data_IF_443498765887
#
_entry.id   IF_443498765887
#
_cell.length_a   1.000
_cell.length_b   1.000
_cell.length_c   1.000
_cell.angle_alpha   90.00
_cell.angle_beta   90.00
_cell.angle_gamma   90.00
#
_symmetry.space_group_name_H-M   'P 1'
#
loop_
_entity.id
_entity.type
_entity.pdbx_description
1 polymer ?
#
# COMPACT_ATOMS: atom_id res chain seq x y z
N UNK A 1 18.58 13.93 -15.69
CA UNK A 1 17.58 13.27 -15.50
C UNK A 1 16.61 13.43 -14.25
N UNK A 2 15.32 13.32 -14.24
CA UNK A 2 14.41 13.57 -12.52
C UNK A 2 14.71 12.19 -12.37
N UNK A 3 14.98 12.01 -10.93
CA UNK A 3 15.45 11.13 -10.23
C UNK A 3 14.38 10.04 -10.19
N UNK A 4 13.07 10.20 -10.62
CA UNK A 4 11.90 9.11 -10.82
C UNK A 4 11.84 8.26 -12.00
N UNK A 5 12.88 9.06 -12.88
CA UNK A 5 12.94 7.87 -13.89
C UNK A 5 14.34 6.89 -13.62
N UNK A 6 14.87 6.54 -12.28
CA UNK A 6 15.80 5.44 -11.92
C UNK A 6 15.19 3.96 -11.84
N UNK A 7 16.10 3.41 -12.44
CA UNK A 7 15.46 1.74 -12.18
C UNK A 7 15.91 1.36 -10.59
N UNK A 8 14.76 0.46 -9.70
CA UNK A 8 15.40 0.44 -8.52
C UNK A 8 16.27 -0.68 -8.85
N UNK A 9 17.76 -0.12 -8.24
CA UNK A 9 18.84 -1.51 -7.94
C UNK A 9 17.94 -2.61 -7.25
N UNK A 10 17.97 -3.57 -8.17
CA UNK A 10 17.93 -5.20 -7.53
C UNK A 10 18.79 -5.93 -6.39
N UNK A 11 18.64 -6.68 -5.83
CA UNK A 11 19.45 -7.77 -4.82
C UNK A 11 19.02 -9.00 -5.84
N UNK A 12 20.54 -9.45 -5.97
CA UNK A 12 20.26 -11.05 -6.13
C UNK A 12 19.82 -11.91 -4.98
N UNK A 13 18.63 -12.40 -4.97
CA UNK A 13 17.98 -13.13 -3.76
C UNK A 13 18.78 -14.41 -3.35
N UNK A 14 19.31 -15.15 -4.34
CA UNK A 14 20.09 -16.45 -4.34
C UNK A 14 21.13 -16.49 -3.66
N UNK A 15 21.91 -15.11 -3.08
CA UNK A 15 23.30 -15.65 -3.09
C UNK A 15 23.62 -15.03 -1.24
N UNK A 16 22.42 -14.33 -0.83
CA UNK A 16 22.22 -14.09 1.03
C UNK A 16 21.64 -15.02 1.51
N UNK A 17 22.46 -15.14 2.42
CA UNK A 17 21.86 -16.73 4.07
C UNK A 17 21.38 -15.43 5.26
N UNK A 18 20.62 -15.76 6.02
CA UNK A 18 19.98 -15.73 7.19
C UNK A 18 21.30 -14.71 7.89
N UNK A 19 21.99 -15.79 7.80
CA UNK A 19 23.33 -15.16 9.09
C UNK A 19 24.26 -13.91 8.15
N UNK A 20 24.10 -13.89 6.59
CA UNK A 20 24.80 -12.94 6.22
C UNK A 20 23.89 -12.03 6.53
N UNK A 21 22.84 -11.61 6.54
CA UNK A 21 21.99 -10.40 6.96
C UNK A 21 22.61 -9.85 8.49
N UNK A 22 22.37 -10.87 9.35
CA UNK A 22 22.93 -10.77 10.88
C UNK A 22 24.60 -10.39 10.85
N UNK A 23 25.42 -10.99 10.01
CA UNK A 23 26.62 -10.38 10.03
C UNK A 23 26.79 -9.12 9.40
N UNK A 24 25.98 -8.89 8.75
CA UNK A 24 25.84 -7.45 8.43
C UNK A 24 25.53 -6.45 8.93
N UNK A 25 24.50 -6.75 9.91
CA UNK A 25 23.90 -6.19 11.21
C UNK A 25 25.06 -5.57 12.00
N UNK A 26 26.09 -6.70 12.63
CA UNK A 26 26.92 -6.70 13.41
C UNK A 26 27.82 -5.49 13.16
N UNK A 27 28.70 -5.94 11.12
CA UNK A 27 29.65 -5.11 10.79
C UNK A 27 28.77 -3.40 10.72
N UNK A 28 27.83 -2.86 10.58
CA UNK A 28 27.56 -1.75 10.17
C UNK A 28 26.71 -1.08 11.25
N UNK A 29 26.76 -1.27 12.58
CA UNK A 29 25.82 -0.79 13.69
C UNK A 29 26.62 0.42 14.17
N UNK A 30 25.32 1.51 14.40
CA UNK A 30 25.37 2.94 14.40
C UNK A 30 24.62 3.31 15.68
N UNK A 31 24.99 4.77 16.14
CA UNK A 31 24.05 5.12 17.82
C UNK A 31 23.08 6.53 17.10
N UNK A 32 22.14 5.93 17.11
CA UNK A 32 21.30 7.40 17.00
C UNK A 32 21.40 8.59 17.57
N UNK A 33 21.97 7.92 19.09
CA UNK A 33 22.94 9.37 19.99
C UNK A 33 23.88 9.98 19.55
N UNK A 34 24.98 9.69 18.77
CA UNK A 34 25.72 10.07 18.38
C UNK A 34 25.67 11.11 17.56
N UNK A 35 24.36 11.39 16.67
CA UNK A 35 24.04 12.37 15.51
C UNK A 35 23.98 13.55 15.80
N UNK A 36 24.63 14.50 14.93
CA UNK A 36 24.56 15.75 15.56
C UNK A 36 23.42 16.20 14.92
N UNK A 37 22.69 17.32 15.53
CA UNK A 37 21.66 17.83 15.11
C UNK A 37 21.62 19.55 15.17
N UNK A 38 22.76 20.39 15.51
CA UNK A 38 22.97 21.13 15.58
C UNK A 38 22.69 22.04 14.67
N UNK A 39 23.15 21.47 13.43
CA UNK A 39 22.95 22.82 11.87
C UNK A 39 21.94 22.38 11.54
N UNK A 40 20.87 21.14 11.82
CA UNK A 40 19.74 21.07 11.07
C UNK A 40 18.37 21.85 11.83
N UNK A 41 18.45 22.08 12.46
CA UNK A 41 17.68 23.91 13.25
C UNK A 41 16.92 24.75 11.99
N UNK A 42 18.52 25.05 11.70
CA UNK A 42 18.76 25.96 10.59
C UNK A 42 18.20 25.87 9.24
N UNK A 43 18.61 24.81 9.02
CA UNK A 43 17.36 23.90 7.63
C UNK A 43 16.07 23.46 7.92
N UNK A 44 15.84 23.41 8.80
CA UNK A 44 13.81 23.20 8.69
C UNK A 44 13.75 24.68 9.08
N UNK A 45 14.23 25.52 9.80
CA UNK A 45 13.58 27.11 9.66
C UNK A 45 13.90 27.77 7.92
N UNK A 46 14.98 27.30 7.51
CA UNK A 46 14.45 27.40 6.37
C UNK A 46 13.79 27.33 5.48
N UNK A 47 13.00 26.16 5.49
CA UNK A 47 12.09 26.03 4.49
C UNK A 47 10.93 27.06 4.72
N UNK A 48 9.88 26.49 3.42
CA UNK A 48 8.67 27.20 3.15
C UNK A 48 8.14 26.41 4.33
N UNK A 49 6.53 27.20 4.32
CA UNK A 49 5.45 27.04 5.02
C UNK A 49 4.68 25.62 4.56
N UNK A 50 4.78 25.86 3.36
CA UNK A 50 4.25 24.41 2.90
C UNK A 50 5.23 23.20 3.04
N UNK A 51 6.14 23.61 3.06
CA UNK A 51 8.07 22.09 2.91
C UNK A 51 7.78 21.81 4.42
N UNK A 52 7.20 22.70 5.23
CA UNK A 52 7.23 22.63 6.50
C UNK A 52 6.12 21.54 6.87
N UNK A 53 5.02 21.81 6.06
CA UNK A 53 3.78 21.16 6.42
C UNK A 53 3.83 19.58 6.11
N UNK A 54 4.36 19.73 4.30
CA UNK A 54 4.45 18.60 4.16
C UNK A 54 5.45 17.20 4.72
N UNK A 55 7.12 17.95 5.26
CA UNK A 55 7.64 17.37 6.02
C UNK A 55 7.54 16.67 7.11
N UNK A 56 6.36 17.77 7.83
CA UNK A 56 5.68 17.33 9.11
C UNK A 56 4.53 15.74 8.59
N UNK A 57 3.83 15.89 7.66
CA UNK A 57 3.61 15.12 7.31
C UNK A 57 4.09 13.55 7.76
N UNK A 58 4.85 13.44 6.31
CA UNK A 58 6.21 12.13 5.55
C UNK A 58 6.30 11.82 7.22
N UNK A 59 7.12 12.43 8.00
CA UNK A 59 8.17 12.81 8.96
C UNK A 59 7.43 11.96 9.76
N UNK A 60 5.71 12.30 10.25
CA UNK A 60 4.79 12.04 11.21
C UNK A 60 4.56 10.46 10.78
N UNK A 61 4.08 9.96 9.97
CA UNK A 61 4.37 8.76 9.18
C UNK A 61 5.51 7.77 9.31
N UNK A 62 7.04 8.10 8.81
CA UNK A 62 7.80 7.42 9.72
C UNK A 62 7.66 7.20 11.06
N UNK A 63 7.86 8.12 11.92
CA UNK A 63 7.82 8.12 13.07
C UNK A 63 7.21 6.92 13.87
N UNK A 64 5.70 7.54 13.60
CA UNK A 64 4.52 6.35 13.94
C UNK A 64 4.96 5.24 13.13
N UNK A 65 5.38 4.92 12.52
CA UNK A 65 5.48 3.64 11.76
C UNK A 65 6.39 2.67 12.46
N UNK A 66 7.84 3.68 12.79
CA UNK A 66 9.21 2.91 13.15
C UNK A 66 8.52 2.34 14.70
N UNK A 67 7.99 2.71 15.25
CA UNK A 67 7.34 2.75 16.72
C UNK A 67 6.78 1.63 17.21
N UNK A 68 5.28 1.76 15.77
CA UNK A 68 4.13 0.26 15.79
C UNK A 68 5.23 -0.76 15.16
N UNK A 69 5.99 -0.58 14.49
CA UNK A 69 6.57 -1.96 14.15
C UNK A 69 7.55 -2.09 14.84
N UNK A 70 8.17 -1.73 15.95
CA UNK A 70 9.36 -2.05 16.78
C UNK A 70 8.69 -2.63 18.20
N UNK A 71 7.41 -2.06 18.47
CA UNK A 71 6.05 -3.15 19.01
C UNK A 71 5.76 -4.43 19.14
N UNK A 72 5.56 -4.19 17.63
CA UNK A 72 5.07 -5.61 17.07
C UNK A 72 5.70 -6.69 16.96
N UNK A 73 7.26 -6.64 16.50
CA UNK A 73 8.53 -7.35 16.01
C UNK A 73 7.77 -8.74 16.64
N UNK A 74 7.97 -8.48 17.62
CA UNK A 74 8.24 -9.64 19.30
C UNK A 74 7.61 -10.88 18.23
N UNK A 75 5.78 -10.93 18.13
CA UNK A 75 5.64 -12.32 17.64
C UNK A 75 5.90 -12.87 16.25
N UNK A 76 6.61 -12.40 15.50
CA UNK A 76 7.67 -12.12 14.25
C UNK A 76 8.48 -13.25 14.73
N UNK A 77 9.53 -12.67 15.77
CA UNK A 77 10.96 -13.77 16.28
C UNK A 77 10.23 -15.39 16.65
N UNK A 78 8.75 -14.68 17.46
CA UNK A 78 8.38 -16.43 18.23
C UNK A 78 7.89 -16.89 17.44
N UNK A 79 7.90 -16.79 16.15
CA UNK A 79 6.97 -17.70 14.77
C UNK A 79 7.52 -17.95 13.61
N UNK A 80 8.87 -17.42 13.74
CA UNK A 80 9.98 -17.76 12.62
C UNK A 80 10.23 -19.40 12.90
N UNK A 81 10.57 -20.11 11.70
CA UNK A 81 10.84 -21.32 11.57
C UNK A 81 12.25 -21.95 11.61
N UNK A 82 12.69 -21.21 11.18
CA UNK A 82 14.45 -21.19 11.92
C UNK A 82 14.83 -20.62 13.12
N UNK A 83 15.71 -20.86 14.12
CA UNK A 83 17.10 -20.06 14.44
C UNK A 83 17.30 -19.03 13.95
N UNK A 84 18.10 -19.25 12.71
CA UNK A 84 18.64 -17.90 11.68
C UNK A 84 17.95 -17.30 11.89
N UNK A 85 16.60 -17.29 11.52
CA UNK A 85 15.37 -16.03 11.02
C UNK A 85 14.86 -15.50 12.11
N UNK A 86 14.61 -16.53 13.18
CA UNK A 86 14.61 -15.80 14.43
C UNK A 86 15.63 -15.07 15.35
N UNK A 87 17.33 -15.13 14.94
CA UNK A 87 17.71 -14.43 15.45
C UNK A 87 17.95 -12.87 14.73
N UNK A 88 17.98 -13.16 13.18
CA UNK A 88 17.78 -11.98 12.43
C UNK A 88 16.86 -10.76 12.77
N UNK A 89 15.48 -11.42 13.08
CA UNK A 89 14.28 -10.77 13.36
C UNK A 89 14.82 -10.03 14.81
N UNK A 90 15.43 -10.72 15.57
CA UNK A 90 15.75 -10.06 16.80
C UNK A 90 16.50 -8.53 16.44
N UNK A 91 17.53 -8.82 15.39
CA UNK A 91 18.23 -7.55 15.00
C UNK A 91 17.77 -6.45 14.43
N UNK A 92 16.38 -6.88 13.71
CA UNK A 92 15.41 -6.21 13.45
C UNK A 92 14.66 -5.02 14.31
N UNK A 93 14.48 -5.99 15.36
CA UNK A 93 13.64 -4.88 16.30
C UNK A 93 14.47 -4.12 17.37
N UNK A 94 15.65 -4.42 17.06
CA UNK A 94 16.71 -3.08 17.59
C UNK A 94 16.93 -1.85 16.61
N UNK A 95 16.96 -2.40 15.22
CA UNK A 95 17.25 -1.32 14.45
C UNK A 95 15.94 -0.45 14.59
N UNK A 96 14.33 -1.26 14.21
CA UNK A 96 13.39 0.06 14.24
C UNK A 96 13.29 0.17 15.62
N UNK A 97 13.45 0.19 16.90
CA UNK A 97 13.25 0.53 18.19
C UNK A 97 14.44 1.83 17.84
N UNK A 98 15.63 1.68 17.43
CA UNK A 98 16.96 2.50 17.21
C UNK A 98 16.55 3.72 16.26
N UNK A 99 15.54 3.13 14.87
CA UNK A 99 15.02 4.66 14.33
C UNK A 99 13.85 4.93 14.83
N UNK A 100 12.74 4.52 15.58
CA UNK A 100 12.05 5.33 16.80
C UNK A 100 12.67 6.72 17.14
N UNK A 101 13.69 6.18 17.93
CA UNK A 101 15.04 7.14 18.78
C UNK A 101 15.52 7.94 17.94
N UNK A 102 15.88 8.04 16.75
CA UNK A 102 16.21 8.67 15.50
C UNK A 102 15.26 10.25 15.77
N UNK A 103 14.09 9.53 14.91
CA UNK A 103 13.06 10.34 14.97
C UNK A 103 12.61 11.10 15.85
N UNK A 104 12.21 10.64 16.81
CA UNK A 104 11.76 11.48 18.09
C UNK A 104 13.32 12.47 18.31
N UNK A 105 14.55 12.11 18.51
CA UNK A 105 15.20 13.18 18.96
C UNK A 105 15.05 14.09 17.89
N UNK A 106 15.07 13.94 16.36
CA UNK A 106 14.35 14.99 15.30
C UNK A 106 13.41 15.86 15.46
N UNK A 107 11.70 15.21 16.21
CA UNK A 107 11.16 16.21 16.77
C UNK A 107 11.55 16.96 18.00
N UNK A 108 12.28 16.59 18.43
CA UNK A 108 12.45 16.95 19.73
C UNK A 108 13.87 18.23 19.46
N UNK A 109 14.85 18.16 19.08
CA UNK A 109 15.88 19.09 18.85
C UNK A 109 15.92 19.82 17.94
N UNK A 110 15.00 19.50 16.50
CA UNK A 110 15.30 20.16 15.15
C UNK A 110 13.21 20.88 14.95
N UNK A 111 12.39 20.08 15.01
CA UNK A 111 10.86 20.20 14.79
C UNK A 111 11.02 21.56 15.76
N UNK A 112 11.10 21.07 17.46
CA UNK A 112 10.35 21.64 18.38
C UNK A 112 9.70 21.04 19.56
N UNK A 113 9.22 20.21 19.27
CA UNK A 113 8.25 19.01 20.02
C UNK A 113 8.69 18.86 21.42
N UNK A 114 8.55 19.23 22.41
CA UNK A 114 9.08 19.17 23.42
C UNK A 114 8.61 17.79 24.33
N UNK A 115 9.45 17.09 24.77
CA UNK A 115 8.86 15.80 26.15
C UNK A 115 9.75 15.00 25.63
N UNK A 116 8.87 13.47 26.06
CA UNK A 116 8.95 12.30 26.48
C UNK A 116 8.93 11.36 25.28
N UNK A 117 9.22 10.49 24.31
CA UNK A 117 8.75 9.76 23.15
C UNK A 117 7.46 9.74 23.39
N UNK A 118 6.87 9.23 24.24
CA UNK A 118 5.32 9.61 24.12
C UNK A 118 4.74 10.74 23.98
N UNK A 119 5.10 12.05 24.54
CA UNK A 119 4.64 12.85 23.73
C UNK A 119 5.07 13.40 22.17
N UNK A 120 6.02 13.04 22.28
CA UNK A 120 6.62 13.32 20.62
C UNK A 120 5.18 12.32 19.59
N UNK A 121 5.41 10.95 19.88
CA UNK A 121 4.38 10.34 19.19
C UNK A 121 3.10 10.71 19.29
N UNK A 122 2.54 11.41 20.32
CA UNK A 122 1.15 11.61 20.49
C UNK A 122 0.66 12.61 19.03
N UNK A 123 1.99 13.85 18.86
CA UNK A 123 2.12 14.78 18.03
C UNK A 123 1.80 14.25 16.58
N UNK A 124 2.26 13.22 16.01
CA UNK A 124 2.17 12.91 14.75
C UNK A 124 0.62 12.12 14.60
N UNK A 125 -0.44 12.02 15.75
CA UNK A 125 -1.26 10.93 14.97
C UNK A 125 -2.08 12.07 14.46
N UNK A 126 -2.57 13.56 14.58
CA UNK A 126 -3.24 14.24 13.63
C UNK A 126 -2.50 14.33 12.39
N UNK A 127 -1.37 13.61 11.77
CA UNK A 127 -1.06 14.10 10.47
C UNK A 127 -1.59 12.45 9.92
N UNK A 128 -1.41 11.46 10.49
CA UNK A 128 -1.88 10.28 9.93
C UNK A 128 -3.41 10.23 9.16
N UNK A 129 -3.30 9.73 7.98
CA UNK A 129 -4.59 9.69 7.09
C UNK A 129 -4.90 8.17 7.22
N UNK A 130 -6.25 8.28 6.19
CA UNK A 130 -7.15 6.86 6.67
C UNK A 130 -6.54 5.43 5.71
N UNK A 131 -5.47 5.94 4.75
CA UNK A 131 -4.85 4.85 4.35
C UNK A 131 -3.58 3.99 5.20
N UNK A 132 -2.73 5.01 5.44
CA UNK A 132 -1.66 4.64 6.55
C UNK A 132 -2.34 3.71 7.78
N UNK A 133 -3.41 4.23 8.30
CA UNK A 133 -4.01 3.97 10.03
C UNK A 133 -4.50 2.49 9.03
N UNK A 134 -5.44 2.66 8.36
CA UNK A 134 -5.80 1.12 7.96
C UNK A 134 -4.44 -0.23 7.77
N UNK A 135 -4.00 0.33 6.98
CA UNK A 135 -2.52 -0.50 6.91
C UNK A 135 -2.12 -0.57 8.40
N UNK A 136 -1.66 0.33 8.95
CA UNK A 136 -1.07 -0.38 10.67
C UNK A 136 -1.77 -0.44 11.49
N UNK A 137 -3.29 -0.86 11.63
CA UNK A 137 -4.54 -1.21 12.38
C UNK A 137 -4.03 -2.70 12.02
N UNK A 138 -4.15 -3.29 10.23
CA UNK A 138 -4.20 -4.33 10.21
C UNK A 138 -2.23 -5.21 11.06
N UNK A 139 -1.59 -4.49 10.70
CA UNK A 139 0.23 -4.54 11.46
C UNK A 139 -0.68 -5.19 12.87
N UNK A 140 -1.18 -4.29 13.34
CA UNK A 140 -1.32 -4.42 15.15
C UNK A 140 -1.75 -5.73 15.06
N UNK A 141 -3.28 -5.78 14.43
CA UNK A 141 -3.50 -7.25 14.49
C UNK A 141 -3.22 -8.47 14.22
N UNK A 142 -1.87 -8.38 13.14
CA UNK A 142 -0.95 -9.27 12.91
C UNK A 142 -0.44 -9.73 13.77
N UNK A 143 0.58 -8.89 14.54
CA UNK A 143 1.18 -9.41 15.74
C UNK A 143 0.43 -10.42 17.06
N UNK A 144 -0.87 -9.80 16.90
CA UNK A 144 -1.71 -10.62 17.87
C UNK A 144 -3.03 -12.13 17.34
N UNK A 145 -2.77 -11.94 16.02
CA UNK A 145 -2.65 -13.06 15.19
C UNK A 145 -1.84 -14.14 15.37
N UNK A 146 -0.47 -13.75 14.78
CA UNK A 146 0.80 -14.62 15.20
C UNK A 146 1.05 -14.98 16.24
N UNK A 147 0.65 -14.08 17.45
CA UNK A 147 1.33 -15.03 18.90
C UNK A 147 -0.13 -16.16 19.04
N UNK A 148 -1.07 -15.50 18.17
CA UNK A 148 -1.85 -16.88 18.30
C UNK A 148 -1.49 -18.45 17.36
N UNK A 149 -1.51 -18.14 16.84
CA UNK A 149 -1.11 -19.09 15.57
C UNK A 149 0.24 -18.59 14.92
N UNK A 150 1.27 -19.81 14.62
CA UNK A 150 2.39 -19.48 14.14
C UNK A 150 2.57 -20.72 12.90
N UNK A 151 1.27 -20.72 12.25
CA UNK A 151 1.66 -21.55 11.24
C UNK A 151 2.19 -21.10 9.95
N UNK A 152 2.98 -21.80 9.37
CA UNK A 152 3.85 -21.33 8.15
C UNK A 152 2.61 -20.19 7.23
N UNK A 153 1.53 -20.44 6.79
CA UNK A 153 0.40 -19.64 6.41
C UNK A 153 0.36 -18.23 6.57
N UNK A 154 0.26 -18.19 8.12
CA UNK A 154 0.16 -16.99 8.88
C UNK A 154 1.14 -16.44 9.20
N UNK A 155 2.36 -16.87 8.96
CA UNK A 155 3.86 -16.36 9.10
C UNK A 155 4.65 -15.90 7.82
N UNK A 156 3.39 -16.53 6.56
CA UNK A 156 3.92 -15.87 5.40
C UNK A 156 2.95 -14.74 4.93
N UNK A 157 1.95 -14.74 5.66
CA UNK A 157 0.89 -13.47 5.62
C UNK A 157 2.03 -11.84 6.42
N UNK A 158 2.33 -12.59 7.66
CA UNK A 158 3.15 -11.56 8.63
C UNK A 158 4.06 -11.18 8.14
N UNK A 159 5.37 -11.75 7.29
CA UNK A 159 6.39 -11.25 6.29
C UNK A 159 6.29 -10.52 5.22
N UNK A 160 4.63 -10.76 4.59
CA UNK A 160 4.32 -10.61 3.57
C UNK A 160 3.74 -8.73 3.52
N UNK A 161 3.11 -8.80 4.95
CA UNK A 161 2.45 -7.23 5.41
C UNK A 161 3.65 -6.61 5.79
N UNK A 162 3.95 -7.18 5.85
CA UNK A 162 5.40 -6.57 6.79
C UNK A 162 6.60 -6.05 5.88
N UNK A 163 7.61 -6.92 5.40
CA UNK A 163 8.42 -6.54 4.55
C UNK A 163 8.12 -6.31 3.69
N UNK A 164 7.36 -7.04 2.27
CA UNK A 164 6.79 -6.70 1.46
C UNK A 164 6.10 -5.27 1.19
N UNK A 165 4.43 -4.99 1.93
CA UNK A 165 3.83 -4.01 1.80
C UNK A 165 4.31 -2.94 2.54
N UNK A 166 4.66 -2.85 3.99
CA UNK A 166 5.35 -1.85 4.94
C UNK A 166 6.64 -1.16 4.21
N UNK A 167 7.53 -1.96 4.46
CA UNK A 167 9.10 -1.64 3.99
C UNK A 167 9.12 -1.58 2.66
N UNK A 168 8.54 -2.57 1.89
CA UNK A 168 9.11 -2.25 0.68
C UNK A 168 8.57 -1.93 -0.25
N UNK A 169 7.46 -1.50 0.09
CA UNK A 169 6.23 -0.31 -1.19
C UNK A 169 5.92 0.73 -0.18
N UNK A 170 5.98 0.93 0.72
CA UNK A 170 5.52 2.05 1.60
C UNK A 170 6.62 2.33 2.24
N UNK A 171 7.22 2.20 2.61
CA UNK A 171 8.49 3.14 3.57
C UNK A 171 9.47 3.62 2.51
N UNK A 172 10.08 2.19 1.90
CA UNK A 172 11.29 3.09 1.00
C UNK A 172 10.76 3.67 -0.45
N UNK A 173 9.68 3.89 -1.06
CA UNK A 173 9.40 5.07 -1.72
C UNK A 173 9.80 6.58 -1.15
N UNK A 174 8.50 6.88 0.13
CA UNK A 174 9.02 7.24 0.78
C UNK A 174 10.27 8.19 1.16
N UNK A 175 11.38 7.30 1.76
CA UNK A 175 12.38 7.36 1.54
C UNK A 175 13.81 7.53 0.98
N UNK A 176 13.22 7.03 -0.28
CA UNK A 176 14.28 7.56 -1.63
C UNK A 176 13.57 8.77 -2.27
N UNK A 177 12.87 9.96 -1.54
CA UNK A 177 11.98 11.09 -2.05
C UNK A 177 12.20 12.24 -1.04
N UNK A 178 12.54 11.17 0.27
CA UNK A 178 13.34 12.32 1.55
C UNK A 178 14.54 12.22 1.13
N UNK A 179 15.27 11.33 0.87
CA UNK A 179 16.69 11.56 1.03
C UNK A 179 17.48 12.48 -0.29
N UNK A 180 16.60 12.05 -1.40
CA UNK A 180 16.88 13.05 -2.45
C UNK A 180 16.61 14.24 -2.33
N UNK A 181 16.04 15.30 -1.37
CA UNK A 181 15.91 16.42 -1.00
C UNK A 181 17.21 16.99 -0.82
N UNK A 182 17.58 16.29 0.40
CA UNK A 182 18.34 16.77 1.32
C UNK A 182 18.93 16.23 1.28
N UNK A 183 19.91 15.77 0.62
CA UNK A 183 21.45 15.05 -0.09
C UNK A 183 21.68 16.23 -1.29
N UNK A 184 20.41 17.30 -1.57
CA UNK A 184 20.83 18.00 -2.97
C UNK A 184 20.77 19.36 -2.28
N UNK A 185 19.87 19.67 -1.11
CA UNK A 185 19.95 21.04 -0.54
C UNK A 185 20.71 21.48 0.70
N UNK A 186 20.94 20.25 1.31
CA UNK A 186 22.07 20.23 2.64
C UNK A 186 22.00 20.66 3.68
N UNK A 187 20.80 20.76 4.00
CA UNK A 187 19.97 21.41 5.24
C UNK A 187 20.51 21.31 6.31
N UNK A 188 19.73 19.88 6.06
CA UNK A 188 19.58 19.13 7.59
C UNK A 188 20.44 17.54 7.93
N UNK A 189 21.61 17.96 7.80
CA UNK A 189 23.14 16.94 7.49
C UNK A 189 23.01 15.82 8.20
N UNK A 190 22.84 15.78 9.76
CA UNK A 190 22.23 15.24 10.77
C UNK A 190 21.46 14.47 10.53
N UNK A 191 20.47 14.39 9.73
CA UNK A 191 18.49 13.98 9.90
C UNK A 191 19.08 13.24 8.15
N UNK A 192 19.92 13.60 7.30
CA UNK A 192 20.29 12.79 6.04
C UNK A 192 21.33 11.55 6.48
N UNK A 193 21.67 12.11 7.57
CA UNK A 193 23.07 11.07 7.87
C UNK A 193 22.60 9.79 8.55
N UNK A 194 21.18 9.97 9.90
CA UNK A 194 20.37 9.22 9.94
C UNK A 194 19.28 8.50 8.70
N UNK A 195 18.94 9.43 8.22
CA UNK A 195 18.32 8.53 7.66
C UNK A 195 18.65 7.69 6.28
N UNK A 196 20.38 8.12 5.97
CA UNK A 196 21.02 6.96 5.00
C UNK A 196 21.31 5.61 5.77
N UNK A 197 21.40 5.73 7.45
CA UNK A 197 21.43 4.52 8.12
C UNK A 197 20.79 3.46 8.32
N UNK A 198 19.27 4.23 8.66
CA UNK A 198 17.54 3.64 8.27
C UNK A 198 17.54 2.80 6.73
N UNK A 199 18.03 3.57 6.03
CA UNK A 199 17.70 3.31 4.91
C UNK A 199 18.82 1.71 4.28
N UNK A 200 19.85 1.89 4.86
CA UNK A 200 20.93 0.48 4.98
C UNK A 200 19.94 -0.28 5.74
N UNK A 201 19.69 0.00 6.89
CA UNK A 201 18.97 -1.29 7.67
C UNK A 201 17.60 -1.50 7.01
N UNK A 202 17.04 -1.11 6.65
CA UNK A 202 15.76 -1.66 5.47
C UNK A 202 15.99 -2.54 4.92
N UNK A 203 17.27 -1.78 3.90
CA UNK A 203 17.79 -2.87 2.82
C UNK A 203 17.75 -4.54 3.16
N UNK A 204 18.21 -4.56 5.07
CA UNK A 204 18.41 -5.71 5.54
C UNK A 204 17.18 -6.79 5.23
N UNK A 205 16.52 -5.73 6.31
CA UNK A 205 15.23 -5.91 6.35
C UNK A 205 14.24 -6.33 5.24
N UNK A 206 14.20 -5.52 4.37
CA UNK A 206 13.36 -6.10 2.94
C UNK A 206 14.17 -7.26 2.44
N UNK A 207 15.30 -7.54 2.44
CA UNK A 207 16.03 -8.48 1.70
C UNK A 207 15.66 -9.90 2.53
N UNK A 208 15.33 -9.58 3.63
CA UNK A 208 14.79 -11.02 4.44
C UNK A 208 13.61 -11.39 4.61
N UNK A 209 12.62 -10.44 4.06
CA UNK A 209 11.44 -10.33 3.71
C UNK A 209 11.07 -11.25 2.07
N UNK A 210 12.03 -10.64 1.12
CA UNK A 210 12.36 -11.26 0.17
C UNK A 210 12.57 -13.05 -0.11
N UNK A 211 13.90 -13.11 0.88
CA UNK A 211 14.34 -13.88 0.88
C UNK A 211 13.20 -14.57 1.49
N UNK A 212 12.68 -15.00 2.56
CA UNK A 212 12.22 -16.14 3.68
C UNK A 212 10.78 -16.17 2.30
N UNK A 213 10.09 -15.25 1.52
CA UNK A 213 9.13 -15.97 0.80
C UNK A 213 9.60 -16.35 -0.79
N UNK A 214 10.45 -16.37 -0.95
CA UNK A 214 11.44 -16.40 -1.70
C UNK A 214 11.89 -18.55 -1.73
N UNK A 215 11.62 -19.00 -0.95
CA UNK A 215 11.59 -19.88 0.26
C UNK A 215 10.58 -20.94 0.16
N UNK A 216 9.67 -19.84 0.46
CA UNK A 216 7.96 -20.86 1.12
C UNK A 216 7.39 -20.51 -0.56
N UNK A 217 7.04 -19.61 -0.41
CA UNK A 217 5.78 -19.42 -1.59
C UNK A 217 6.00 -20.01 -2.62
N UNK A 218 7.15 -20.67 -3.67
CA UNK A 218 7.02 -21.45 -5.02
C UNK A 218 6.80 -23.44 -3.87
N UNK A 219 6.54 -22.93 -2.63
CA UNK A 219 6.49 -24.45 -2.52
C UNK A 219 5.32 -24.77 -1.68
N UNK A 220 4.35 -23.59 -1.74
CA UNK A 220 2.94 -23.75 -0.65
C UNK A 220 1.93 -22.80 -1.28
N UNK A 221 0.61 -23.25 -1.99
CA UNK A 221 -0.09 -23.04 -2.39
C UNK A 221 -1.12 -22.30 -1.37
N UNK A 222 -0.85 -23.03 0.05
CA UNK A 222 -1.54 -22.82 1.14
C UNK A 222 -0.85 -21.33 1.79
N UNK A 223 0.13 -21.36 1.69
CA UNK A 223 0.75 -19.84 1.52
C UNK A 223 0.55 -18.87 1.07
N UNK A 224 0.46 -19.37 -0.95
CA UNK A 224 -0.37 -18.54 -1.81
C UNK A 224 -1.56 -17.45 -1.18
N UNK A 225 -2.74 -18.76 -0.88
CA UNK A 225 -3.96 -18.46 -0.76
C UNK A 225 -3.78 -17.42 0.78
N UNK A 226 -3.43 -17.70 1.48
CA UNK A 226 -3.45 -16.77 2.70
C UNK A 226 -2.93 -15.83 2.54
N UNK A 227 -1.54 -15.37 1.28
CA UNK A 227 -0.85 -13.99 0.90
C UNK A 227 -2.12 -13.31 -0.10
N UNK A 228 -2.80 -13.70 -0.46
CA UNK A 228 -4.15 -13.64 -1.15
C UNK A 228 -4.93 -12.79 -0.79
N UNK A 229 -5.20 -13.52 0.37
CA UNK A 229 -6.16 -13.09 1.25
C UNK A 229 -6.02 -11.95 2.14
N UNK A 230 -4.97 -11.74 2.97
CA UNK A 230 -4.12 -10.61 2.88
C UNK A 230 -4.43 -9.59 2.31
N UNK A 231 -4.18 -9.29 0.98
CA UNK A 231 -4.48 -8.56 0.03
C UNK A 231 -5.79 -7.96 0.00
N UNK A 232 -6.64 -8.67 -0.50
CA UNK A 232 -7.81 -8.27 -0.17
C UNK A 232 -8.52 -7.18 0.87
N UNK A 233 -7.45 -7.52 2.06
CA UNK A 233 -8.02 -6.72 3.24
C UNK A 233 -6.88 -5.05 3.38
N UNK A 234 -5.79 -5.32 2.60
CA UNK A 234 -4.83 -4.04 2.52
C UNK A 234 -4.72 -3.46 2.03
N UNK A 235 -5.06 -3.78 0.57
CA UNK A 235 -4.99 -3.05 -0.63
C UNK A 235 -5.88 -1.70 -0.94
N UNK A 236 -7.03 -1.93 -0.52
CA UNK A 236 -8.00 -0.47 -0.53
C UNK A 236 -7.16 0.87 0.43
N UNK A 237 -6.38 0.27 1.73
CA UNK A 237 -5.52 1.23 2.58
C UNK A 237 -4.66 1.32 1.94
N UNK A 238 -3.42 0.63 1.11
CA UNK A 238 -2.36 0.55 0.66
C UNK A 238 -2.51 2.19 -0.44
N UNK A 239 -3.01 1.91 -1.06
CA UNK A 239 -3.50 3.06 -2.33
C UNK A 239 -3.40 4.60 -1.84
N UNK A 240 -4.40 4.68 -0.25
CA UNK A 240 -4.40 5.81 0.09
C UNK A 240 -3.30 6.54 1.29
N UNK A 241 -2.35 5.26 1.44
CA UNK A 241 -0.90 5.79 1.94
C UNK A 241 -0.06 7.19 2.11
N UNK A 242 -0.50 7.45 0.40
CA UNK A 242 0.68 8.74 -0.01
C UNK A 242 -0.64 9.73 -0.44
N UNK A 243 -2.17 9.47 -0.39
CA UNK A 243 -2.89 10.73 -0.27
C UNK A 243 -2.28 11.72 0.80
N UNK A 244 -2.12 12.82 0.32
CA UNK A 244 -1.47 14.39 0.98
C UNK A 244 -2.71 14.70 1.40
N UNK A 245 -2.96 15.75 2.36
CA UNK A 245 -3.65 16.24 3.04
C UNK A 245 -4.39 17.22 2.52
N UNK A 246 -6.36 17.22 2.23
CA UNK A 246 -6.84 17.80 1.32
C UNK A 246 -6.43 17.46 -0.24
N UNK A 247 -6.55 16.31 -0.33
CA UNK A 247 -5.76 15.89 -1.62
C UNK A 247 -4.87 17.18 -2.12
N UNK A 248 -4.24 17.62 -1.70
CA UNK A 248 -3.17 18.93 -2.40
C UNK A 248 -1.97 18.14 -2.66
N UNK A 249 -2.11 18.27 -4.35
CA UNK A 249 -0.57 17.65 -5.39
C UNK A 249 0.33 18.60 -4.25
N UNK A 250 0.57 19.86 -4.14
CA UNK A 250 1.25 20.78 -3.96
C UNK A 250 2.35 20.32 -2.82
N UNK A 251 1.95 19.45 -1.86
CA UNK A 251 2.48 18.67 -0.73
C UNK A 251 3.84 18.08 -1.19
N UNK A 252 3.67 17.15 -2.58
CA UNK A 252 4.53 16.47 -2.99
C UNK A 252 5.75 17.80 -3.78
N UNK A 253 4.90 17.94 -5.22
CA UNK A 253 5.55 19.10 -5.91
C UNK A 253 6.08 20.14 -5.37
N UNK A 254 6.23 20.27 -4.03
CA UNK A 254 6.94 21.46 -3.84
C UNK A 254 8.43 20.88 -3.23
N UNK A 255 8.49 19.58 -3.56
CA UNK A 255 9.79 19.05 -3.32
C UNK A 255 10.01 18.00 -4.79
N UNK A 256 9.78 19.06 -5.84
CA UNK A 256 10.37 18.57 -7.78
C UNK A 256 9.27 17.34 -7.65
N UNK A 257 9.07 16.77 -7.32
CA UNK A 257 8.58 15.59 -7.86
C UNK A 257 6.40 15.37 -7.57
N UNK A 258 6.35 14.18 -7.79
CA UNK A 258 5.04 14.15 -8.46
C UNK A 258 3.97 13.10 -7.69
N UNK A 259 3.09 12.87 -6.98
CA UNK A 259 2.11 11.37 -6.73
C UNK A 259 2.38 10.55 -7.99
N UNK A 260 2.58 10.66 -9.02
CA UNK A 260 2.56 9.57 -10.12
C UNK A 260 4.07 8.72 -9.98
N UNK A 261 4.59 9.94 -10.10
CA UNK A 261 6.66 9.48 -9.42
C UNK A 261 6.56 8.26 -7.84
N UNK A 262 6.12 8.89 -7.13
CA UNK A 262 5.54 8.00 -5.85
C UNK A 262 5.22 6.75 -6.18
N UNK A 263 3.92 6.26 -6.86
CA UNK A 263 3.38 5.45 -7.09
C UNK A 263 4.35 4.52 -8.62
N UNK A 264 4.47 5.07 -9.46
CA UNK A 264 5.29 4.44 -10.61
C UNK A 264 6.23 3.96 -10.11
N UNK A 265 7.44 4.25 -9.01
CA UNK A 265 8.23 3.97 -8.65
C UNK A 265 8.44 2.82 -7.38
N UNK A 266 7.62 2.65 -6.39
CA UNK A 266 6.46 1.94 -5.90
C UNK A 266 6.34 1.03 -6.45
N UNK A 267 5.36 0.77 -7.52
CA UNK A 267 4.76 -0.49 -8.71
C UNK A 267 6.03 -0.62 -9.10
N UNK A 268 7.30 -0.40 -9.17
CA UNK A 268 8.34 -0.94 -10.10
C UNK A 268 8.62 -2.01 -9.09
N UNK A 269 9.41 -1.36 -7.94
CA UNK A 269 9.81 -2.09 -6.47
C UNK A 269 8.38 -3.30 -6.64
N UNK A 270 7.44 -3.65 -6.24
CA UNK A 270 6.18 -3.96 -6.23
C UNK A 270 6.65 -5.15 -7.38
N UNK A 271 6.55 -5.05 -8.67
CA UNK A 271 6.54 -5.68 -9.72
C UNK A 271 8.18 -6.53 -9.67
N UNK A 272 8.84 -5.66 -9.44
CA UNK A 272 10.51 -6.68 -9.15
C UNK A 272 10.35 -7.68 -8.17
N UNK A 273 9.75 -7.35 -6.88
CA UNK A 273 9.64 -8.55 -5.45
C UNK A 273 8.90 -9.59 -5.49
N UNK A 274 7.84 -9.27 -6.27
CA UNK A 274 7.12 -10.62 -6.71
C UNK A 274 7.18 -11.53 -7.68
N UNK A 275 8.28 -10.96 -8.17
CA UNK A 275 8.65 -11.99 -9.52
C UNK A 275 9.77 -12.67 -8.76
N UNK A 276 10.87 -11.73 -7.99
CA UNK A 276 12.32 -12.85 -7.06
C UNK A 276 11.23 -13.44 -6.20
N UNK A 277 9.89 -13.06 -5.22
CA UNK A 277 9.85 -14.62 -4.27
C UNK A 277 8.93 -15.72 -5.17
N UNK A 278 8.85 -15.57 -6.40
CA UNK A 278 8.46 -16.94 -7.35
C UNK A 278 6.86 -16.65 -7.48
N UNK A 279 6.11 -15.36 -6.89
CA UNK A 279 5.05 -15.36 -7.74
C UNK A 279 4.54 -14.16 -8.00
N UNK A 280 4.63 -14.02 -9.61
CA UNK A 280 4.80 -12.61 -10.41
C UNK A 280 3.24 -11.91 -10.20
N UNK A 281 2.92 -10.63 -10.13
CA UNK A 281 1.67 -10.25 -10.12
C UNK A 281 0.68 -11.22 -11.09
N UNK A 282 1.20 -11.22 -12.36
CA UNK A 282 0.10 -12.11 -13.43
C UNK A 282 -0.67 -13.19 -12.97
N UNK A 283 0.10 -13.77 -11.90
CA UNK A 283 -0.27 -14.71 -11.13
C UNK A 283 -1.44 -14.71 -10.27
N UNK A 284 -1.43 -12.94 -9.85
CA UNK A 284 -2.51 -12.75 -8.48
C UNK A 284 -3.80 -13.04 -8.93
N UNK A 285 -5.06 -13.18 -8.06
CA UNK A 285 -6.22 -13.67 -8.97
C UNK A 285 -6.81 -11.75 -8.89
N UNK A 286 -7.98 -12.11 -10.30
CA UNK A 286 -7.99 -10.55 -10.94
C UNK A 286 -9.06 -9.49 -9.82
N UNK A 287 -9.38 -9.96 -9.08
CA UNK A 287 -9.86 -9.27 -7.35
C UNK A 287 -8.34 -8.86 -7.10
N UNK A 288 -8.17 -8.98 -6.83
CA UNK A 288 -6.65 -8.65 -6.04
C UNK A 288 -5.66 -7.72 -6.80
N UNK A 289 -5.92 -7.68 -7.98
CA UNK A 289 -4.86 -7.06 -8.75
C UNK A 289 -5.22 -6.82 -10.24
N UNK A 290 -6.12 -5.94 -10.17
CA UNK A 290 -7.16 -5.49 -11.35
C UNK A 290 -6.50 -4.62 -12.50
N UNK A 291 -4.73 -4.77 -12.59
CA UNK A 291 -4.59 -3.60 -13.70
C UNK A 291 -4.14 -4.40 -14.92
N UNK A 292 -4.01 -3.85 -15.84
CA UNK A 292 -3.91 -4.25 -17.23
C UNK A 292 -2.31 -4.74 -17.06
N UNK A 293 -1.77 -5.79 -17.65
CA UNK A 293 -0.15 -6.18 -17.07
C UNK A 293 0.46 -5.51 -18.49
N UNK A 294 0.25 -5.12 -19.32
CA UNK A 294 0.80 -4.39 -20.73
C UNK A 294 1.06 -3.50 -20.39
N UNK A 295 0.82 -2.39 -19.45
CA UNK A 295 0.98 -1.39 -19.24
C UNK A 295 2.39 -0.76 -18.46
N UNK A 296 2.92 0.31 -18.21
CA UNK A 296 3.83 0.41 -18.05
C UNK A 296 3.77 0.67 -16.55
N UNK A 297 4.17 1.18 -15.72
CA UNK A 297 4.32 1.09 -14.16
C UNK A 297 3.61 2.90 -13.79
N UNK A 298 4.58 3.67 -15.02
CA UNK A 298 4.18 5.18 -15.28
C UNK A 298 2.65 5.27 -15.37
N UNK A 299 1.82 4.57 -16.18
CA UNK A 299 0.67 4.16 -16.92
C UNK A 299 -0.47 4.29 -15.67
N UNK A 300 0.27 3.13 -15.20
CA UNK A 300 -0.65 2.34 -13.88
C UNK A 300 -0.83 3.32 -12.93
N UNK A 301 0.46 4.10 -12.69
CA UNK A 301 0.01 5.17 -11.39
C UNK A 301 -0.38 6.67 -11.73
N UNK A 302 -0.28 7.02 -12.87
CA UNK A 302 -1.23 8.02 -13.39
C UNK A 302 -2.52 7.45 -13.52
N UNK A 303 -3.22 6.35 -13.62
CA UNK A 303 -4.58 5.95 -13.65
C UNK A 303 -4.93 5.53 -11.90
N UNK A 304 -4.19 5.07 -10.91
CA UNK A 304 -4.24 5.19 -9.56
C UNK A 304 -4.24 6.42 -9.13
N UNK A 305 -3.76 7.50 -9.30
CA UNK A 305 -3.77 9.02 -8.99
C UNK A 305 -4.71 9.81 -9.19
N UNK A 306 -5.11 9.27 -10.38
CA UNK A 306 -6.41 10.08 -11.01
C UNK A 306 -7.84 9.77 -10.36
N UNK A 307 -7.66 8.10 -10.06
CA UNK A 307 -8.96 7.69 -8.93
C UNK A 307 -9.09 7.93 -8.02
N UNK A 308 -7.68 7.94 -6.97
CA UNK A 308 -7.05 8.59 -5.59
C UNK A 308 -7.49 10.17 -5.68
N UNK A 309 -7.39 11.25 -6.60
CA UNK A 309 -7.43 12.42 -6.49
C UNK A 309 -9.09 12.66 -7.13
N UNK A 310 -9.73 12.03 -7.59
CA UNK A 310 -10.92 12.17 -7.60
C UNK A 310 -11.96 11.57 -6.61
N UNK A 311 -11.17 11.07 -5.43
CA UNK A 311 -12.20 10.31 -4.07
C UNK A 311 -13.00 9.37 -5.06
N UNK A 312 -12.36 8.38 -5.71
CA UNK A 312 -12.98 7.18 -6.03
C UNK A 312 -12.24 5.81 -5.54
N UNK A 313 -10.83 6.01 -5.10
CA UNK A 313 -10.08 5.11 -4.43
C UNK A 313 -9.74 5.94 -2.98
N UNK A 314 -8.83 5.28 -1.97
CA UNK A 314 -8.30 5.83 -0.86
C UNK A 314 -9.54 6.30 0.34
N UNK A 315 -9.94 7.09 1.22
CA UNK A 315 -10.97 7.26 2.06
C UNK A 315 -12.70 7.30 1.54
N UNK A 316 -13.13 7.10 2.49
CA UNK A 316 -14.77 6.70 1.82
C UNK A 316 -14.85 8.43 1.69
N UNK A 317 -15.35 9.15 0.47
CA UNK A 317 -15.60 10.15 -0.35
C UNK A 317 -17.05 10.53 -0.58
N UNK A 318 -18.12 11.26 -0.09
CA UNK A 318 -19.24 11.01 0.28
C UNK A 318 -19.65 12.23 -1.54
N UNK A 319 -18.63 12.44 -2.46
CA UNK A 319 -19.10 13.05 -3.54
C UNK A 319 -17.92 12.91 -4.68
N UNK A 320 -17.40 11.96 -5.12
CA UNK A 320 -16.44 11.15 -5.54
C UNK A 320 -16.99 11.67 -7.28
N UNK A 321 -15.69 11.92 -8.25
CA UNK A 321 -15.69 12.92 -8.67
C UNK A 321 -16.49 12.04 -10.44
N UNK A 322 -17.41 12.26 -10.92
CA UNK A 322 -18.57 11.49 -11.65
C UNK A 322 -18.47 11.60 -13.32
N UNK A 323 -16.89 12.36 -13.53
CA UNK A 323 -16.71 12.49 -14.98
C UNK A 323 -16.82 10.98 -16.24
N UNK A 324 -17.11 11.21 -17.45
CA UNK A 324 -16.96 10.34 -18.21
C UNK A 324 -15.45 9.31 -18.08
N UNK A 325 -14.53 10.19 -17.69
CA UNK A 325 -13.10 9.68 -18.07
C UNK A 325 -12.91 8.88 -16.29
N UNK A 326 -13.39 9.22 -15.26
CA UNK A 326 -13.33 9.00 -14.24
C UNK A 326 -14.73 7.54 -13.97
N UNK A 327 -15.39 7.10 -14.66
CA UNK A 327 -16.56 6.51 -14.70
C UNK A 327 -15.79 5.17 -15.52
N UNK A 328 -14.85 5.40 -16.34
CA UNK A 328 -14.25 4.88 -17.51
C UNK A 328 -13.12 3.60 -17.05
N UNK A 329 -12.06 4.61 -16.54
CA UNK A 329 -11.03 3.85 -15.49
C UNK A 329 -11.57 2.80 -14.13
N UNK A 330 -12.96 3.35 -13.50
CA UNK A 330 -13.45 2.50 -12.38
C UNK A 330 -14.34 1.05 -13.34
N UNK A 331 -15.17 1.51 -14.53
CA UNK A 331 -15.40 0.57 -15.06
C UNK A 331 -14.50 -0.36 -16.14
N UNK A 332 -13.27 0.02 -16.35
CA UNK A 332 -12.27 -1.04 -17.20
C UNK A 332 -11.61 -1.61 -15.88
N UNK A 333 -11.76 -1.37 -14.46
CA UNK A 333 -11.14 -2.00 -13.46
C UNK A 333 -12.61 -3.16 -13.47
N UNK A 334 -13.77 -2.58 -13.29
CA UNK A 334 -15.17 -3.90 -12.72
C UNK A 334 -14.98 -4.85 -13.81
N UNK A 335 -14.47 -4.59 -15.01
CA UNK A 335 -14.18 -5.36 -16.18
C UNK A 335 -13.28 -6.36 -15.93
N UNK A 336 -11.96 -6.26 -15.79
CA UNK A 336 -10.93 -7.10 -15.23
C UNK A 336 -10.74 -7.82 -14.45
N UNK A 337 -11.82 -7.64 -13.05
CA UNK A 337 -12.28 -8.66 -12.11
C UNK A 337 -13.07 -9.38 -12.03
N UNK A 338 -13.48 -9.39 -13.61
CA UNK A 338 -14.69 -10.50 -14.12
C UNK A 338 -14.23 -11.53 -14.18
N UNK A 339 -14.80 -13.15 -12.94
CA UNK A 339 -14.44 -14.03 -13.18
C UNK A 339 -15.44 -14.78 -14.51
N UNK A 340 -14.89 -15.08 -15.42
CA UNK A 340 -15.27 -15.37 -16.61
C UNK A 340 -15.24 -16.83 -16.76
N UNK A 341 -14.84 -17.66 -15.85
CA UNK A 341 -15.61 -18.63 -15.74
C UNK A 341 -16.42 -19.23 -14.61
N UNK A 342 -16.98 -17.81 -14.15
CA UNK A 342 -18.40 -17.94 -13.30
C UNK A 342 -19.81 -17.73 -14.51
N UNK A 343 -19.55 -16.89 -15.42
CA UNK A 343 -20.57 -15.95 -15.97
C UNK A 343 -21.70 -17.14 -16.96
N UNK A 344 -20.98 -18.44 -17.01
CA UNK A 344 -21.72 -19.37 -17.76
C UNK A 344 -21.70 -19.66 -19.01
N UNK A 345 -22.51 -20.22 -19.86
CA UNK A 345 -23.05 -20.53 -21.29
C UNK A 345 -23.31 -19.02 -22.00
N UNK A 346 -22.62 -18.57 -22.89
CA UNK A 346 -23.03 -16.76 -23.52
C UNK A 346 -22.92 -16.12 -22.72
N UNK A 347 -22.74 -14.69 -23.54
CA UNK A 347 -22.83 -13.20 -22.89
C UNK A 347 -23.33 -13.08 -21.21
N UNK A 348 -22.53 -13.10 -20.16
CA UNK A 348 -23.31 -12.10 -19.10
C UNK A 348 -23.16 -11.18 -19.26
N UNK A 349 -24.64 -10.29 -18.76
CA UNK A 349 -24.85 -8.90 -19.91
C UNK A 349 -25.04 -8.23 -18.19
N UNK A 350 -24.18 -7.03 -17.66
CA UNK A 350 -24.61 -6.32 -16.64
C UNK A 350 -24.85 -4.91 -16.80
N UNK A 351 -25.93 -3.98 -16.44
CA UNK A 351 -26.12 -2.87 -16.92
C UNK A 351 -26.41 -2.35 -15.53
N UNK A 352 -25.88 -1.01 -15.30
CA UNK A 352 -25.60 0.04 -13.81
C UNK A 352 -25.95 1.29 -14.65
N UNK A 353 -27.11 1.43 -14.02
CA UNK A 353 -28.47 2.54 -14.44
C UNK A 353 -28.09 3.33 -13.19
N UNK A 354 -27.38 4.74 -13.09
CA UNK A 354 -26.88 5.56 -12.10
C UNK A 354 -28.09 6.35 -12.28
N UNK A 355 -28.31 7.47 -11.12
CA UNK A 355 -29.62 7.83 -11.23
C UNK A 355 -28.79 9.51 -11.22
N UNK A 356 -27.59 9.63 -11.14
CA UNK A 356 -27.02 10.81 -11.26
C UNK A 356 -25.77 10.84 -11.74
N UNK A 357 -25.60 9.71 -12.95
CA UNK A 357 -24.35 9.60 -13.81
C UNK A 357 -24.93 8.82 -14.93
N UNK A 358 -23.90 9.20 -16.25
CA UNK A 358 -24.23 8.45 -17.19
C UNK A 358 -24.43 7.01 -17.07
N UNK A 359 -24.99 6.11 -18.18
CA UNK A 359 -25.28 4.76 -17.48
C UNK A 359 -24.16 3.82 -18.06
N UNK A 360 -23.90 2.52 -17.52
CA UNK A 360 -22.42 1.81 -17.94
C UNK A 360 -23.18 0.48 -18.15
N UNK A 361 -22.49 -0.55 -18.86
CA UNK A 361 -22.34 -2.00 -18.84
C UNK A 361 -21.33 -2.32 -19.23
N UNK A 362 -21.24 -3.75 -18.50
CA UNK A 362 -19.89 -4.93 -18.11
C UNK A 362 -20.66 -6.21 -19.06
N UNK A 363 -20.54 -6.18 -20.52
CA UNK A 363 -20.39 -8.06 -21.30
C UNK A 363 -19.56 -8.95 -21.09
N UNK A 364 -19.78 -9.81 -20.51
CA UNK A 364 -18.77 -10.78 -19.60
C UNK A 364 -19.02 -11.80 -20.46
N UNK A 365 -17.86 -12.28 -21.86
CA UNK A 365 -17.66 -13.66 -22.48
C UNK A 365 -16.56 -14.66 -22.05
N UNK A 366 -16.60 -15.71 -22.53
CA UNK A 366 -15.92 -16.72 -22.25
C UNK A 366 -14.49 -16.24 -23.35
N UNK A 367 -13.90 -15.27 -22.79
CA UNK A 367 -12.32 -15.00 -22.84
C UNK A 367 -12.22 -13.16 -23.19
N UNK A 368 -13.70 -12.78 -23.34
CA UNK A 368 -13.60 -11.29 -23.43
C UNK A 368 -14.43 -10.54 -22.18
N UNK A 369 -14.01 -9.59 -21.54
CA UNK A 369 -15.10 -8.84 -21.17
C UNK A 369 -14.95 -7.50 -21.24
N UNK A 370 -16.09 -6.67 -21.62
CA UNK A 370 -16.11 -5.48 -21.63
C UNK A 370 -16.76 -4.56 -21.13
N UNK A 371 -15.99 -3.21 -20.85
CA UNK A 371 -16.87 -2.51 -20.20
C UNK A 371 -17.44 -1.18 -21.13
N UNK A 372 -18.51 -0.44 -21.17
CA UNK A 372 -19.04 0.31 -21.70
C UNK A 372 -20.07 1.63 -21.56
N UNK A 373 -20.25 2.73 -21.90
CA UNK A 373 -20.67 3.34 -21.71
C UNK A 373 -22.12 3.61 -22.42
N UNK A 374 -22.97 3.45 -21.17
CA UNK A 374 -24.87 3.82 -22.19
C UNK A 374 -25.48 2.09 -21.74
N UNK A 375 -26.77 2.30 -22.45
CA UNK A 375 -27.74 0.81 -22.06
C UNK A 375 -27.86 0.27 -23.17
N UNK A 376 -28.31 -1.10 -22.42
CA UNK A 376 -27.83 -2.35 -23.51
C UNK A 376 -29.32 -2.67 -23.25
N UNK A 377 -29.33 -3.44 -24.95
CA UNK A 377 -30.77 -4.46 -25.01
C UNK A 377 -30.95 -5.41 -23.91
N UNK A 378 -32.19 -5.86 -23.26
CA UNK A 378 -31.89 -6.79 -22.48
C UNK A 378 -30.83 -7.25 -21.59
N UNK A 379 -30.44 -6.56 -20.62
CA UNK A 379 -29.70 -7.03 -19.50
C UNK A 379 -29.91 -8.03 -18.58
N UNK A 380 -29.22 -8.66 -18.50
CA UNK A 380 -29.42 -10.16 -17.81
C UNK A 380 -29.52 -9.66 -15.77
N UNK A 381 -28.99 -8.75 -16.08
CA UNK A 381 -28.91 -8.00 -14.24
C UNK A 381 -28.76 -6.30 -14.90
N UNK A 382 -29.72 -5.75 -14.05
CA UNK A 382 -29.35 -4.44 -14.25
C UNK A 382 -29.52 -3.84 -12.50
N UNK A 383 -28.87 -2.71 -12.28
CA UNK A 383 -28.18 -2.06 -11.11
C UNK A 383 -28.71 -0.90 -11.13
N UNK A 384 -29.80 -0.07 -10.35
CA UNK A 384 -29.82 1.11 -10.36
C UNK A 384 -29.45 1.23 -8.65
N UNK A 385 -28.81 2.56 -8.55
CA UNK A 385 -27.92 2.61 -7.74
C UNK A 385 -27.72 4.66 -7.73
N UNK A 386 -27.06 5.55 -7.17
CA UNK A 386 -26.27 6.47 -7.08
C UNK A 386 -24.47 6.11 -7.77
N UNK A 387 -23.87 7.39 -8.21
CA UNK A 387 -22.89 6.78 -8.39
C UNK A 387 -21.92 6.80 -6.96
N UNK A 388 -21.87 7.88 -5.87
CA UNK A 388 -21.33 7.46 -4.77
C UNK A 388 -21.51 6.28 -3.81
N UNK A 389 -22.79 5.76 -4.03
CA UNK A 389 -23.29 4.68 -3.44
C UNK A 389 -22.63 3.27 -4.49
N UNK A 390 -22.38 3.09 -5.42
CA UNK A 390 -21.41 2.35 -6.01
C UNK A 390 -19.84 1.86 -5.79
N UNK A 391 -19.51 3.11 -5.98
CA UNK A 391 -18.08 3.16 -5.39
C UNK A 391 -18.10 2.73 -4.17
N UNK A 392 -19.04 3.05 -3.47
CA UNK A 392 -18.79 2.58 -2.18
C UNK A 392 -19.24 0.96 -1.76
N UNK A 393 -19.53 0.29 -2.46
CA UNK A 393 -19.84 -0.55 -2.80
C UNK A 393 -19.04 -1.89 -3.08
N UNK A 394 -18.64 -1.05 -4.59
CA UNK A 394 -17.27 -1.43 -5.52
C UNK A 394 -15.65 -1.46 -4.58
N UNK A 395 -15.80 -0.15 -3.91
CA UNK A 395 -13.96 -0.28 -2.89
C UNK A 395 -14.32 -0.05 -1.85
N UNK A 396 -15.16 -0.03 -1.34
CA UNK A 396 -15.25 0.56 0.40
C UNK A 396 -15.73 -0.44 1.26
N UNK A 397 -15.92 -1.01 0.83
CA UNK A 397 -16.63 -2.30 2.01
C UNK A 397 -17.93 -1.98 2.11
N UNK A 398 -18.63 -1.62 1.25
CA UNK A 398 -19.86 -0.74 1.98
C UNK A 398 -20.69 -2.44 1.40
N UNK A 399 -21.50 -2.81 2.69
CA UNK A 399 -22.49 -3.84 2.49
C UNK A 399 -23.78 -3.69 1.32
N UNK A 400 -23.69 -4.52 0.28
CA UNK A 400 -24.37 -4.15 -0.74
C UNK A 400 -25.65 -4.70 -0.25
N UNK A 401 -26.44 -5.86 0.61
CA UNK A 401 -27.26 -6.04 1.33
C UNK A 401 -28.00 -5.07 2.09
N UNK A 402 -27.32 -4.33 2.40
CA UNK A 402 -27.93 -3.37 3.39
C UNK A 402 -28.78 -1.92 2.41
N UNK A 403 -27.34 -1.86 1.75
CA UNK A 403 -27.81 -0.81 0.29
C UNK A 403 -29.32 -1.20 0.09
N UNK A 404 -29.15 -2.78 -0.37
CA UNK A 404 -30.45 -3.02 -0.80
C UNK A 404 -31.78 -3.21 0.06
N UNK A 405 -31.91 -2.91 1.38
CA UNK A 405 -32.84 -2.95 2.34
C UNK A 405 -33.21 -1.68 2.44
N UNK A 406 -31.95 -0.85 2.43
CA UNK A 406 -32.17 0.98 2.43
C UNK A 406 -32.42 1.71 1.02
N UNK A 407 -32.90 0.72 -0.06
CA UNK A 407 -33.57 0.99 -1.50
C UNK A 407 -32.45 1.91 -2.02
N UNK A 408 -31.15 1.83 -1.38
CA UNK A 408 -29.82 2.75 -2.08
C UNK A 408 -29.55 1.71 -3.14
N UNK A 409 -29.90 0.47 -3.35
CA UNK A 409 -28.88 -0.46 -4.26
C UNK A 409 -30.47 -1.22 -4.86
N UNK A 410 -30.79 -1.03 -5.84
CA UNK A 410 -31.85 -2.17 -6.86
C UNK A 410 -31.57 -2.59 -7.27
N UNK A 411 -31.26 -3.57 -7.52
CA UNK A 411 -31.15 -5.47 -8.48
C UNK A 411 -32.61 -5.57 -8.79
N UNK A 412 -32.03 -5.62 -10.80
CA UNK A 412 -33.35 -6.52 -11.09
C UNK A 412 -32.40 -7.63 -12.18
N UNK A 413 -33.25 -8.54 -12.36
CA UNK A 413 -33.20 -9.56 -13.17
C UNK A 413 -33.53 -11.15 -12.26
N UNK A 414 -33.25 -12.12 -12.54
CA UNK A 414 -34.05 -13.51 -12.67
C UNK A 414 -33.22 -14.03 -11.26
N UNK A 415 -33.79 -14.88 -10.05
CA UNK A 415 -33.02 -15.07 -9.25
C UNK A 415 -31.37 -15.55 -9.85
N UNK A 416 -31.79 -16.74 -10.80
CA UNK A 416 -30.33 -17.18 -11.26
C UNK A 416 -29.25 -16.34 -11.63
N UNK A 417 -30.08 -15.42 -12.88
CA UNK A 417 -29.24 -14.43 -13.40
C UNK A 417 -28.12 -13.40 -11.75
N UNK A 418 -28.89 -13.11 -10.29
CA UNK A 418 -28.33 -12.10 -9.68
C UNK A 418 -27.31 -13.24 -8.86
N UNK A 419 -27.49 -14.53 -8.83
CA UNK A 419 -26.72 -15.25 -8.44
C UNK A 419 -25.52 -15.70 -8.89
N UNK A 420 -25.58 -15.92 -10.58
CA UNK A 420 -24.39 -15.38 -11.31
C UNK A 420 -23.57 -14.20 -10.97
N UNK A 421 -24.66 -13.03 -11.00
CA UNK A 421 -23.09 -12.15 -10.93
C UNK A 421 -22.61 -12.02 -9.39
N UNK A 422 -23.04 -12.15 -8.04
CA UNK A 422 -22.40 -12.40 -7.52
C UNK A 422 -21.38 -13.18 -7.49
N UNK A 423 -21.03 -14.36 -8.35
CA UNK A 423 -20.18 -15.06 -8.69
C UNK A 423 -19.06 -14.39 -9.41
N UNK A 424 -19.72 -13.64 -10.58
CA UNK A 424 -19.28 -13.42 -11.51
C UNK A 424 -17.97 -11.69 -11.09
N UNK A 425 -18.53 -11.25 -10.00
CA UNK A 425 -18.09 -9.94 -9.74
C UNK A 425 -18.40 -10.64 -8.24
N UNK A 426 -17.27 -11.19 -7.93
CA UNK A 426 -17.16 -11.29 -5.90
C UNK A 426 -17.13 -9.98 -5.39
N UNK A 427 -17.90 -9.77 -4.02
CA UNK A 427 -17.21 -8.61 -3.31
C UNK A 427 -15.84 -8.25 -2.93
N UNK A 428 -15.68 -7.13 -2.46
CA UNK A 428 -14.36 -6.89 -2.03
C UNK A 428 -14.16 -7.39 -0.76
#
# INVERSE_FOLDING_TARGET
MSVAQAEPRGNSAGSISYMDLYRRWEENNWSAMSLDFSADRAGWDSLSELQRESALWMYSMFFYGEDSVADNLSPYVDAAPTEEQAYFLTTQQVDEARHAVLFHRFFREVIGIDGDVGTTLEATLPRLNWGYRGVFDRLDRMADELRADRSLPKFAQAITLYHLIVEGTLAQPGQHFIEDYFNKDGGMPGFSAGMANVSRDEQRHIGFGVKTLSEIVPQSEECKAAIVELFREVNLHSVGVFCPPGFDRSFTECWGFTMEDIYAFGLKLVRQRWKTIGFPLEEMPADVWPFDHSLTAEEIAAQQVRLLLAGVTGAPNAKPDSSPEIQGLLFDMTARRADHAKAGHGPFRVQWDFVDAEPWNVIVNNGSTRAEQGRIPDPDVTLKTTWPEWVGIALNERNPLRAILERRLTPKGSPRALATFRKVFPPL
#
